data_IF_937938180420
#
_entry.id   IF_937938180420
#
_cell.length_a   1.000
_cell.length_b   1.000
_cell.length_c   1.000
_cell.angle_alpha   90.00
_cell.angle_beta   90.00
_cell.angle_gamma   90.00
#
_symmetry.space_group_name_H-M   'P 1'
#
loop_
_entity.id
_entity.type
_entity.pdbx_description
1 polymer ?
#
# COMPACT_ATOMS: atom_id res chain seq x y z
N UNK A 1 -13.88 -2.95 13.68
CA UNK A 1 -12.77 -3.78 13.54
C UNK A 1 -11.55 -2.98 12.94
N UNK A 2 -10.87 -2.35 14.66
CA UNK A 2 -9.88 -1.13 14.50
C UNK A 2 -8.95 -1.11 13.92
N UNK A 3 -8.31 -2.20 14.79
CA UNK A 3 -6.55 -2.49 14.18
C UNK A 3 -6.21 -4.29 14.04
N UNK A 4 -5.67 -4.61 13.09
CA UNK A 4 -5.17 -6.05 12.92
C UNK A 4 -3.94 -5.60 13.40
N UNK A 5 -3.17 -5.98 14.24
CA UNK A 5 -2.05 -5.26 14.96
C UNK A 5 -1.14 -7.07 15.65
N UNK A 6 0.30 -6.82 14.72
CA UNK A 6 1.18 -8.00 15.52
C UNK A 6 2.10 -7.47 16.57
N UNK A 7 1.67 -8.16 17.41
CA UNK A 7 3.01 -8.09 18.57
C UNK A 7 4.62 -8.78 17.78
N UNK A 8 5.37 -8.41 17.35
CA UNK A 8 6.22 -8.89 17.02
C UNK A 8 7.94 -9.05 18.39
N UNK A 9 7.31 -9.70 19.14
CA UNK A 9 8.74 -9.90 20.17
C UNK A 9 9.86 -10.42 19.66
N UNK A 10 10.86 -10.08 19.46
CA UNK A 10 12.90 -9.99 19.64
C UNK A 10 12.99 -11.17 20.21
N UNK A 11 13.04 -12.31 20.72
CA UNK A 11 13.86 -13.22 21.35
C UNK A 11 15.40 -13.26 20.85
N UNK A 12 15.95 -12.59 21.50
CA UNK A 12 17.58 -12.39 21.21
C UNK A 12 18.46 -14.01 21.75
N UNK A 13 18.30 -14.99 21.13
CA UNK A 13 19.25 -15.86 21.40
C UNK A 13 20.64 -15.55 20.86
N UNK A 14 21.41 -14.24 20.70
CA UNK A 14 22.42 -13.90 19.71
C UNK A 14 23.36 -13.10 20.71
N UNK A 15 24.30 -13.50 20.76
CA UNK A 15 25.50 -13.15 21.80
C UNK A 15 25.92 -11.27 20.99
N UNK A 16 24.83 -10.54 21.48
CA UNK A 16 25.31 -8.82 21.50
C UNK A 16 24.87 -8.34 22.65
N UNK A 17 25.95 -8.57 23.20
CA UNK A 17 25.70 -7.55 24.63
C UNK A 17 24.86 -6.02 24.85
N UNK A 18 24.14 -6.01 25.11
CA UNK A 18 23.16 -5.04 25.18
C UNK A 18 21.89 -4.26 24.78
N UNK A 19 21.38 -5.36 23.93
CA UNK A 19 19.68 -5.66 22.97
C UNK A 19 19.19 -5.93 23.84
N UNK A 20 18.29 -5.32 25.40
CA UNK A 20 17.61 -6.12 25.90
C UNK A 20 16.27 -6.54 24.46
N UNK A 21 15.49 -8.16 24.43
CA UNK A 21 14.32 -8.03 24.22
C UNK A 21 13.35 -7.20 23.44
N UNK A 22 13.34 -6.84 22.14
CA UNK A 22 12.26 -5.56 22.28
C UNK A 22 11.38 -6.22 21.68
N UNK A 23 9.76 -5.82 21.88
CA UNK A 23 8.43 -5.63 21.34
C UNK A 23 8.46 -5.21 20.83
N UNK A 24 7.88 -5.36 18.95
CA UNK A 24 7.47 -4.27 17.82
C UNK A 24 6.15 -4.18 17.63
N UNK A 25 5.40 -3.32 17.53
CA UNK A 25 3.87 -3.14 17.00
C UNK A 25 3.61 -2.80 15.58
N UNK A 26 3.20 -3.50 14.72
CA UNK A 26 3.00 -3.44 13.13
C UNK A 26 1.47 -3.17 13.12
N UNK A 27 1.21 -2.41 12.93
CA UNK A 27 -0.91 -2.11 12.57
C UNK A 27 -0.60 -2.49 10.62
N UNK A 28 -1.62 -3.38 10.70
CA UNK A 28 -1.62 -3.60 9.26
C UNK A 28 -2.73 -2.74 8.87
N UNK A 29 -2.33 -1.80 7.48
CA UNK A 29 -3.30 -1.14 6.98
C UNK A 29 -4.10 -1.53 5.81
N UNK A 30 -5.25 -2.56 5.97
CA UNK A 30 -6.39 -3.02 5.35
C UNK A 30 -7.13 -1.68 5.19
N UNK A 31 -7.87 -1.71 4.46
CA UNK A 31 -9.20 -0.92 4.05
C UNK A 31 -10.24 -0.79 5.49
N UNK A 32 -9.99 -2.44 6.13
CA UNK A 32 -11.26 -2.23 6.99
C UNK A 32 -10.57 -2.47 8.48
N UNK A 33 -9.58 -1.10 8.49
CA UNK A 33 -8.74 -1.05 9.59
C UNK A 33 -8.77 0.33 9.73
N UNK A 34 -9.31 0.85 9.13
CA UNK A 34 -9.11 2.70 8.75
C UNK A 34 -10.58 3.50 9.61
N UNK A 35 -11.11 2.36 10.25
CA UNK A 35 -12.23 2.62 10.81
C UNK A 35 -13.13 1.87 11.13
N UNK A 36 -14.19 2.55 12.10
CA UNK A 36 -15.57 0.83 12.54
C UNK A 36 -16.19 1.08 11.10
N UNK A 37 -16.55 2.25 10.86
CA UNK A 37 -17.60 2.57 9.34
C UNK A 37 -16.94 1.59 8.19
N UNK A 38 -15.42 1.28 7.91
CA UNK A 38 -14.90 0.00 6.88
C UNK A 38 -15.17 -0.94 7.49
N UNK A 39 -15.66 -1.09 8.75
CA UNK A 39 -15.57 -2.73 9.24
C UNK A 39 -16.12 -3.63 8.56
N UNK A 40 -15.69 -4.87 7.97
CA UNK A 40 -15.61 -5.70 7.16
C UNK A 40 -16.72 -6.52 7.58
N UNK A 41 -17.71 -6.07 6.63
CA UNK A 41 -19.12 -7.15 7.33
C UNK A 41 -19.14 -8.69 7.69
N UNK A 42 -18.57 -9.06 8.05
CA UNK A 42 -18.39 -10.74 8.24
C UNK A 42 -19.70 -11.62 7.97
N UNK A 43 -20.54 -11.35 8.56
CA UNK A 43 -21.89 -11.73 8.99
C UNK A 43 -22.55 -12.03 7.68
N UNK A 44 -22.30 -11.08 6.75
CA UNK A 44 -22.75 -11.42 5.31
C UNK A 44 -22.14 -11.71 4.25
N UNK A 45 -21.44 -12.43 4.96
CA UNK A 45 -20.06 -13.17 4.11
C UNK A 45 -20.38 -14.76 4.46
N UNK A 46 -21.33 -15.40 4.23
CA UNK A 46 -22.14 -16.98 4.36
C UNK A 46 -21.03 -17.73 3.57
N UNK A 47 -20.02 -17.68 2.28
CA UNK A 47 -19.61 -18.31 1.82
C UNK A 47 -18.34 -18.31 1.43
N UNK A 48 -17.53 -17.25 1.90
CA UNK A 48 -16.50 -16.66 1.97
C UNK A 48 -15.80 -16.77 3.36
N UNK A 49 -14.89 -17.30 3.45
CA UNK A 49 -13.96 -17.11 4.71
C UNK A 49 -13.18 -16.17 4.45
N UNK A 50 -12.75 -15.60 5.75
CA UNK A 50 -11.61 -13.99 5.49
C UNK A 50 -10.21 -14.79 6.10
N UNK A 51 -9.10 -14.97 5.43
CA UNK A 51 -8.16 -15.34 5.99
C UNK A 51 -6.72 -13.91 6.21
N UNK A 52 -6.06 -14.16 6.77
CA UNK A 52 -4.97 -13.50 6.76
C UNK A 52 -3.86 -14.20 6.07
N UNK A 53 -3.10 -13.52 4.89
CA UNK A 53 -2.18 -14.78 5.11
C UNK A 53 -0.77 -14.35 4.95
N UNK A 54 0.07 -15.10 5.91
CA UNK A 54 1.47 -13.78 5.84
C UNK A 54 2.55 -14.74 5.59
N UNK A 55 3.57 -14.37 4.71
CA UNK A 55 4.33 -15.12 4.39
C UNK A 55 5.39 -14.03 4.93
N UNK A 56 6.57 -15.53 5.69
CA UNK A 56 7.38 -14.89 6.66
C UNK A 56 8.95 -14.57 5.65
N UNK A 57 9.59 -13.94 5.82
CA UNK A 57 11.06 -13.87 5.92
C UNK A 57 12.28 -15.08 6.28
N UNK A 58 13.12 -15.49 5.61
CA UNK A 58 13.60 -16.65 6.10
C UNK A 58 14.32 -16.25 7.84
N UNK A 59 14.66 -15.53 8.28
CA UNK A 59 14.75 -14.81 9.64
C UNK A 59 13.27 -14.80 10.64
N UNK A 60 12.53 -15.66 9.98
CA UNK A 60 10.97 -15.57 11.15
C UNK A 60 11.33 -16.34 12.41
N UNK A 61 11.73 -17.44 12.23
CA UNK A 61 12.38 -18.70 12.85
C UNK A 61 12.53 -18.10 14.16
N UNK A 62 13.27 -16.98 14.36
CA UNK A 62 13.74 -16.19 15.76
C UNK A 62 12.97 -15.25 16.22
N UNK A 63 12.12 -15.01 16.03
CA UNK A 63 10.51 -14.48 16.56
C UNK A 63 9.71 -15.13 16.39
N UNK A 64 8.94 -14.51 18.06
CA UNK A 64 7.22 -14.82 18.42
C UNK A 64 6.22 -13.67 17.46
N UNK A 65 5.47 -14.59 17.19
CA UNK A 65 4.66 -13.44 16.70
C UNK A 65 3.08 -13.82 17.09
N UNK A 66 2.19 -12.54 17.82
CA UNK A 66 0.31 -12.52 17.79
C UNK A 66 0.01 -11.54 17.06
N UNK A 67 -1.41 -12.11 17.04
CA UNK A 67 -2.00 -11.65 15.89
C UNK A 67 -3.02 -11.18 16.56
N UNK A 68 -3.43 -9.70 16.68
CA UNK A 68 -4.55 -9.37 17.42
C UNK A 68 -5.47 -8.76 16.61
N UNK A 69 -6.98 -8.88 16.73
CA UNK A 69 -7.77 -8.44 15.98
C UNK A 69 -9.23 -7.89 17.00
N UNK A 70 -9.70 -7.00 16.42
CA UNK A 70 -11.20 -5.79 17.09
C UNK A 70 -12.20 -6.70 16.43
N UNK A 71 -13.26 -7.12 17.10
CA UNK A 71 -14.65 -8.09 16.54
C UNK A 71 -15.41 -6.63 17.21
N UNK A 72 -16.56 -6.29 16.28
CA UNK A 72 -17.77 -5.70 16.92
C UNK A 72 -19.18 -6.76 16.93
N UNK A 73 -19.77 -6.49 17.92
CA UNK A 73 -20.79 -8.14 18.30
C UNK A 73 -22.08 -7.09 18.20
N UNK A 74 -22.79 -7.41 17.22
CA UNK A 74 -24.32 -6.49 16.90
C UNK A 74 -25.89 -7.55 17.06
N UNK A 75 -26.38 -6.60 17.52
CA UNK A 75 -27.69 -7.40 18.37
C UNK A 75 -28.25 -7.90 16.60
N UNK A 76 -29.54 -8.98 17.28
CA UNK A 76 -30.33 -9.81 16.19
C UNK A 76 -30.67 -8.77 15.03
N UNK A 77 -31.29 -7.62 15.04
CA UNK A 77 -31.84 -6.74 14.64
C UNK A 77 -30.69 -6.48 13.58
N UNK A 78 -29.59 -5.58 13.34
CA UNK A 78 -28.34 -4.89 12.99
C UNK A 78 -27.66 -6.12 12.44
N UNK A 79 -27.63 -7.14 12.79
CA UNK A 79 -27.51 -8.57 11.91
C UNK A 79 -28.00 -9.34 10.70
N UNK A 80 -29.45 -9.04 10.94
CA UNK A 80 -30.32 -8.95 9.89
C UNK A 80 -30.35 -7.99 9.10
N UNK A 81 -29.78 -6.75 9.28
CA UNK A 81 -30.21 -5.68 8.25
C UNK A 81 -28.97 -5.54 7.47
N UNK A 82 -27.87 -6.24 8.11
CA UNK A 82 -26.49 -6.29 7.42
C UNK A 82 -26.25 -7.70 6.38
N UNK A 83 -27.14 -8.54 6.98
CA UNK A 83 -27.31 -9.78 5.80
C UNK A 83 -28.11 -9.43 4.61
N UNK A 84 -29.40 -8.94 4.38
CA UNK A 84 -30.17 -8.66 4.07
C UNK A 84 -29.78 -7.37 3.09
N UNK A 85 -28.86 -6.95 2.71
CA UNK A 85 -28.42 -5.99 1.81
C UNK A 85 -26.99 -5.97 1.38
N UNK A 86 -27.14 -5.63 0.08
CA UNK A 86 -25.94 -5.54 -0.58
C UNK A 86 -24.63 -4.67 -0.39
N UNK A 87 -23.45 -4.69 -0.04
CA UNK A 87 -22.74 -3.79 0.13
C UNK A 87 -21.32 -3.33 -0.48
N UNK A 88 -21.36 -2.11 -1.40
CA UNK A 88 -20.24 -1.80 -1.90
C UNK A 88 -18.77 -1.06 -1.47
N UNK A 89 -17.87 -1.88 -0.84
CA UNK A 89 -16.76 -1.25 -0.08
C UNK A 89 -15.80 -0.40 -0.94
N UNK A 90 -15.56 0.94 -0.44
CA UNK A 90 -14.54 1.25 -1.47
C UNK A 90 -12.52 0.30 -0.73
N UNK A 91 -12.16 -0.28 -1.61
CA UNK A 91 -11.07 -0.87 -0.55
C UNK A 91 -9.61 -0.18 -1.30
N UNK A 92 -8.75 -0.38 -0.81
CA UNK A 92 -7.38 -0.49 -1.44
C UNK A 92 -5.89 -1.33 -2.07
N UNK A 93 -5.75 -1.68 -2.89
CA UNK A 93 -5.12 -2.83 -2.91
C UNK A 93 -3.85 -2.23 -3.66
N UNK A 94 -2.60 -2.91 -3.69
CA UNK A 94 -1.02 -2.48 -3.59
C UNK A 94 -0.76 -3.92 -4.72
N UNK A 95 -0.16 -2.89 -5.84
CA UNK A 95 0.22 -3.47 -6.97
C UNK A 95 1.79 -3.28 -6.88
N UNK A 96 2.79 -4.39 -7.13
CA UNK A 96 4.23 -4.14 -7.58
C UNK A 96 4.70 -4.49 -8.85
N UNK A 97 5.34 -3.74 -9.38
CA UNK A 97 6.25 -3.77 -10.39
C UNK A 97 7.33 -4.69 -10.33
N UNK A 98 8.13 -5.08 -11.30
CA UNK A 98 9.17 -6.23 -10.98
C UNK A 98 10.08 -5.08 -12.24
N UNK A 99 11.38 -4.48 -11.42
CA UNK A 99 12.53 -3.64 -11.84
C UNK A 99 12.58 -3.90 -13.21
N UNK A 100 12.91 -3.12 -14.07
CA UNK A 100 13.81 -3.34 -15.22
C UNK A 100 15.30 -3.89 -15.59
N UNK A 101 15.85 -3.09 -13.92
CA UNK A 101 17.37 -2.77 -14.04
C UNK A 101 17.69 -1.52 -15.41
N UNK A 102 17.11 -1.03 -15.61
CA UNK A 102 16.99 0.10 -16.80
C UNK A 102 17.14 1.39 -16.42
N UNK A 103 17.49 2.38 -17.38
CA UNK A 103 16.98 3.90 -17.23
C UNK A 103 15.61 4.29 -16.88
N UNK A 104 14.81 3.30 -17.36
CA UNK A 104 13.15 3.35 -17.81
C UNK A 104 12.98 2.30 -17.47
N UNK A 105 12.31 2.56 -16.25
CA UNK A 105 11.08 1.53 -15.93
C UNK A 105 9.29 1.24 -16.27
N UNK A 106 9.10 0.58 -16.95
CA UNK A 106 7.53 0.40 -17.23
C UNK A 106 6.56 0.37 -15.81
N UNK A 107 5.58 1.14 -16.28
CA UNK A 107 4.20 1.18 -14.79
C UNK A 107 3.01 0.16 -15.49
N UNK A 108 3.26 -1.20 -15.49
CA UNK A 108 2.03 -1.97 -15.86
C UNK A 108 0.95 -2.33 -14.97
N UNK A 109 0.63 -1.36 -14.17
CA UNK A 109 -0.05 -1.01 -13.35
C UNK A 109 -1.65 -1.13 -14.04
N UNK A 110 -2.90 -1.30 -12.73
CA UNK A 110 -4.34 -1.47 -13.54
C UNK A 110 -4.78 -0.61 -12.19
N UNK A 111 -6.12 -0.27 -12.99
CA UNK A 111 -7.18 0.46 -12.02
C UNK A 111 -6.84 1.96 -11.52
N UNK A 112 -7.64 2.77 -10.85
CA UNK A 112 -7.51 3.71 -10.29
C UNK A 112 -6.28 4.36 -9.65
N UNK A 113 -4.88 4.17 -9.75
CA UNK A 113 -4.15 4.33 -8.54
C UNK A 113 -3.97 5.55 -8.14
N UNK A 114 -3.75 5.97 -6.79
CA UNK A 114 -3.42 6.97 -6.40
C UNK A 114 -2.20 7.82 -5.90
N UNK A 115 -1.43 6.73 -5.64
CA UNK A 115 -0.05 7.41 -5.68
C UNK A 115 0.72 6.01 -6.00
N UNK A 116 2.23 6.33 -6.40
CA UNK A 116 3.03 5.30 -6.66
C UNK A 116 3.97 5.46 -5.51
N UNK A 117 4.84 4.30 -4.87
CA UNK A 117 6.29 4.59 -3.86
C UNK A 117 6.55 3.30 -4.22
N UNK A 118 8.27 4.13 -3.57
CA UNK A 118 9.42 2.57 -3.70
C UNK A 118 10.16 3.77 -2.95
N UNK A 119 10.95 2.09 -2.25
CA UNK A 119 11.99 2.44 -1.00
C UNK A 119 13.09 2.01 -1.30
N UNK A 120 14.26 1.97 -1.31
CA UNK A 120 15.74 1.69 -1.49
C UNK A 120 15.44 0.99 -0.46
N UNK A 121 16.72 -0.93 -0.71
CA UNK A 121 16.93 -1.62 0.25
C UNK A 121 18.70 -1.20 0.54
N UNK A 122 19.19 -0.45 0.04
CA UNK A 122 20.40 0.05 0.16
C UNK A 122 20.55 1.15 -0.39
N UNK A 123 22.07 2.10 -0.19
CA UNK A 123 22.46 3.07 0.16
C UNK A 123 22.05 3.67 -1.48
N UNK A 124 20.99 4.77 -1.26
CA UNK A 124 20.73 5.35 -2.63
C UNK A 124 20.66 5.27 -4.39
N UNK A 125 19.10 4.63 -4.14
CA UNK A 125 18.66 4.28 -5.70
C UNK A 125 18.55 5.36 -6.03
N UNK A 126 18.32 4.83 -7.35
CA UNK A 126 17.75 5.86 -8.64
C UNK A 126 16.44 6.94 -8.43
N UNK A 127 15.46 6.39 -7.64
CA UNK A 127 14.29 7.20 -7.27
C UNK A 127 14.73 8.00 -5.78
N UNK A 128 15.55 8.04 -5.28
CA UNK A 128 15.68 8.32 -3.80
C UNK A 128 17.02 9.17 -3.78
N UNK A 129 17.99 9.40 -4.95
CA UNK A 129 19.07 9.66 -5.09
C UNK A 129 19.43 11.62 -4.92
N UNK A 130 20.20 11.95 -4.53
CA UNK A 130 20.17 13.43 -4.48
C UNK A 130 21.11 14.08 -5.58
N UNK A 131 21.28 13.29 -6.46
CA UNK A 131 22.53 13.26 -7.87
C UNK A 131 21.63 13.16 -8.78
N UNK A 132 20.69 12.29 -8.89
CA UNK A 132 19.84 11.79 -10.33
C UNK A 132 18.60 12.45 -10.52
N UNK A 133 18.37 12.75 -11.34
CA UNK A 133 17.07 13.55 -11.67
C UNK A 133 15.70 12.24 -12.44
N UNK A 134 14.87 12.44 -12.18
CA UNK A 134 13.36 11.16 -12.35
C UNK A 134 12.49 12.24 -13.78
N UNK A 135 11.71 11.82 -14.24
CA UNK A 135 10.77 12.08 -14.81
C UNK A 135 9.74 11.36 -15.36
N UNK A 136 8.12 11.10 -15.05
CA UNK A 136 7.28 10.64 -15.31
C UNK A 136 6.78 10.84 -16.91
N UNK A 137 6.38 9.53 -17.44
CA UNK A 137 5.93 9.95 -18.68
C UNK A 137 4.97 9.31 -18.62
N UNK A 138 3.87 9.38 -19.34
CA UNK A 138 2.30 8.74 -20.02
C UNK A 138 1.68 8.93 -21.32
N UNK A 139 1.31 8.25 -21.88
CA UNK A 139 1.14 7.98 -23.33
C UNK A 139 1.87 8.62 -24.08
N UNK A 140 3.23 8.14 -24.39
CA UNK A 140 4.27 8.98 -24.85
C UNK A 140 4.97 10.68 -24.74
N UNK A 141 3.71 10.96 -23.53
CA UNK A 141 4.01 12.83 -23.09
C UNK A 141 4.67 12.56 -21.95
N UNK A 142 5.83 13.55 -21.80
CA UNK A 142 6.55 13.90 -20.64
C UNK A 142 5.58 14.75 -19.82
N UNK A 143 4.79 14.17 -18.37
CA UNK A 143 3.98 15.18 -17.30
C UNK A 143 5.05 16.16 -16.59
N UNK A 144 5.94 16.62 -17.01
CA UNK A 144 7.28 17.35 -16.66
C UNK A 144 8.35 17.17 -17.04
N UNK A 145 9.33 17.93 -16.83
CA UNK A 145 11.14 17.95 -17.00
C UNK A 145 11.23 17.33 -15.96
N UNK A 146 12.47 16.83 -15.95
CA UNK A 146 13.63 15.75 -15.00
C UNK A 146 13.82 16.64 -14.50
N UNK A 147 13.62 16.28 -12.92
CA UNK A 147 13.25 17.07 -11.86
C UNK A 147 14.44 15.73 -11.21
N UNK A 148 15.27 16.75 -10.12
CA UNK A 148 15.98 15.98 -8.78
C UNK A 148 14.86 14.92 -7.97
N UNK A 149 15.25 13.89 -8.20
CA UNK A 149 14.75 12.73 -7.35
C UNK A 149 14.24 12.95 -5.57
N UNK A 150 15.18 13.51 -5.15
CA UNK A 150 15.14 14.02 -3.59
C UNK A 150 14.41 14.76 -3.05
N UNK A 151 14.59 15.92 -3.68
CA UNK A 151 14.00 17.38 -3.32
C UNK A 151 12.72 17.48 -3.88
N UNK A 152 12.24 16.97 -4.78
CA UNK A 152 11.10 16.61 -5.47
C UNK A 152 10.05 15.29 -5.24
N UNK A 153 10.71 14.70 -5.59
CA UNK A 153 9.91 12.80 -5.38
C UNK A 153 9.68 13.07 -3.73
N UNK A 154 10.71 13.44 -2.79
CA UNK A 154 10.28 12.82 -1.51
C UNK A 154 9.81 13.92 -0.76
N UNK A 155 10.81 15.13 -0.78
CA UNK A 155 10.18 16.31 0.23
C UNK A 155 9.16 16.63 0.02
N UNK A 156 8.72 17.40 -1.13
CA UNK A 156 7.72 18.57 -1.99
C UNK A 156 6.91 17.04 -2.03
N UNK A 157 6.90 16.35 -2.29
CA UNK A 157 5.32 14.81 -1.83
C UNK A 157 5.32 14.71 -0.68
N UNK A 158 5.95 14.83 -0.06
CA UNK A 158 5.39 14.62 1.27
C UNK A 158 4.91 15.31 2.13
N UNK A 159 5.69 16.53 1.71
CA UNK A 159 4.99 17.99 2.07
C UNK A 159 3.31 18.26 2.32
N UNK A 160 3.21 18.15 0.80
CA UNK A 160 1.84 18.28 0.18
C UNK A 160 0.89 17.31 0.42
N UNK A 161 1.31 16.17 0.63
CA UNK A 161 0.27 14.78 0.35
C UNK A 161 0.28 13.92 1.57
N UNK A 162 1.23 13.90 2.52
CA UNK A 162 1.32 13.05 3.30
C UNK A 162 1.15 13.68 4.78
N UNK A 163 0.48 13.12 5.40
CA UNK A 163 0.10 13.57 7.10
C UNK A 163 1.01 13.05 7.93
N UNK A 164 2.31 12.79 7.62
CA UNK A 164 3.40 11.99 8.62
C UNK A 164 4.85 12.06 7.84
N UNK A 165 5.95 12.70 8.61
CA UNK A 165 7.48 12.42 8.46
C UNK A 165 7.53 10.78 7.53
N UNK A 166 8.45 10.87 6.54
CA UNK A 166 8.09 9.60 5.81
C UNK A 166 9.45 9.47 5.67
N UNK A 167 10.30 8.17 5.48
CA UNK A 167 11.90 8.39 5.29
C UNK A 167 12.36 9.33 4.92
N UNK A 168 13.73 9.56 4.87
CA UNK A 168 14.32 10.37 3.35
C UNK A 168 14.51 9.37 2.39
N UNK A 169 14.21 8.22 2.11
CA UNK A 169 14.35 7.11 1.17
C UNK A 169 13.06 6.70 0.93
N UNK A 170 12.18 7.37 0.86
CA UNK A 170 10.73 6.80 0.29
C UNK A 170 10.08 7.68 -0.73
N UNK A 171 10.83 7.39 -2.16
CA UNK A 171 9.90 7.87 -2.84
C UNK A 171 8.68 7.62 -3.10
N UNK A 172 7.89 8.35 -3.43
CA UNK A 172 6.42 9.24 -3.34
C UNK A 172 6.08 9.81 -4.74
N UNK A 173 4.99 9.29 -5.71
CA UNK A 173 4.49 10.28 -6.41
C UNK A 173 2.92 9.96 -6.72
N UNK A 174 2.22 10.89 -5.99
CA UNK A 174 0.91 11.61 -6.30
C UNK A 174 0.12 11.65 -6.98
N UNK A 175 -0.94 11.10 -7.41
CA UNK A 175 -2.58 11.09 -8.18
C UNK A 175 -3.39 12.00 -7.16
N UNK A 176 -3.08 11.73 -6.03
CA UNK A 176 -4.77 12.46 -5.25
C UNK A 176 -4.25 13.30 -3.90
N UNK A 177 -4.57 14.30 -3.75
CA UNK A 177 -4.39 15.53 -2.78
C UNK A 177 -3.81 15.40 -1.57
N UNK A 178 -4.61 13.65 -1.27
CA UNK A 178 -4.44 13.50 0.34
C UNK A 178 -3.94 11.42 -0.02
N UNK A 179 -2.76 10.81 0.97
CA UNK A 179 -2.70 9.61 0.60
C UNK A 179 -3.69 8.89 2.20
N UNK A 180 -3.78 10.14 2.84
CA UNK A 180 -4.71 9.31 4.03
C UNK A 180 -5.89 9.40 4.26
N UNK A 181 -6.68 9.97 3.23
CA UNK A 181 -8.17 10.09 3.53
C UNK A 181 -8.79 8.92 2.71
N UNK A 182 -9.98 8.52 4.11
CA UNK A 182 -10.71 7.67 3.53
C UNK A 182 -11.11 7.69 2.31
N UNK A 183 -11.95 9.01 1.78
CA UNK A 183 -12.66 9.38 0.36
C UNK A 183 -11.71 9.52 -0.46
N UNK A 184 -11.95 8.88 -1.69
CA UNK A 184 -11.03 9.47 -2.79
C UNK A 184 -10.60 10.82 -3.02
N UNK A 185 -9.64 11.42 -3.04
CA UNK A 185 -9.45 12.77 -3.66
C UNK A 185 -8.76 13.07 -4.44
N UNK A 186 -8.38 12.04 -5.35
CA UNK A 186 -7.91 11.85 -6.97
C UNK A 186 -7.25 10.86 -7.24
N UNK A 187 -7.43 10.43 -8.48
CA UNK A 187 -6.57 9.39 -9.15
C UNK A 187 -6.02 9.40 -10.62
N UNK A 188 -5.42 8.55 -11.03
CA UNK A 188 -5.37 8.05 -12.65
C UNK A 188 -5.45 6.81 -12.93
N UNK A 189 -6.29 6.81 -13.79
CA UNK A 189 -7.01 5.50 -14.17
C UNK A 189 -5.65 4.27 -15.02
N UNK A 190 -5.56 3.97 -14.52
CA UNK A 190 -3.74 3.37 -15.39
C UNK A 190 -4.45 1.96 -16.18
N UNK A 191 -5.60 1.76 -16.33
CA UNK A 191 -6.84 0.68 -17.26
C UNK A 191 -7.02 1.69 -18.28
N UNK A 192 -6.58 2.66 -18.47
CA UNK A 192 -6.90 3.59 -19.65
C UNK A 192 -5.69 4.24 -20.04
N UNK A 193 -4.52 3.74 -19.77
CA UNK A 193 -3.45 4.17 -20.39
C UNK A 193 -3.10 3.56 -21.51
N UNK A 194 -2.50 3.71 -22.59
CA UNK A 194 -1.87 3.15 -23.21
C UNK A 194 -0.05 2.89 -22.87
N UNK A 195 0.25 3.74 -22.22
CA UNK A 195 1.79 3.51 -21.70
C UNK A 195 1.63 4.16 -20.63
N UNK A 196 2.84 3.94 -19.49
CA UNK A 196 3.08 4.60 -17.94
C UNK A 196 4.58 4.40 -17.73
N UNK A 197 5.61 5.20 -17.55
CA UNK A 197 7.41 5.06 -16.99
C UNK A 197 7.69 6.06 -16.35
N UNK A 198 8.53 5.43 -15.61
CA UNK A 198 10.02 6.32 -14.98
C UNK A 198 10.72 6.30 -15.75
N UNK A 199 11.33 7.50 -15.54
CA UNK A 199 12.76 7.46 -16.77
C UNK A 199 13.32 8.26 -15.40
N UNK A 200 15.11 7.36 -15.10
CA UNK A 200 16.19 8.14 -14.93
C UNK A 200 16.70 8.78 -15.90
N UNK A 201 17.55 9.35 -15.30
CA UNK A 201 18.81 10.11 -16.56
C UNK A 201 19.94 9.88 -16.39
N UNK A 202 20.37 8.97 -15.00
CA UNK A 202 21.58 8.55 -15.07
C UNK A 202 21.81 7.77 -13.93
N UNK A 203 20.90 6.99 -13.44
CA UNK A 203 21.21 5.30 -12.24
C UNK A 203 19.90 4.83 -12.82
N UNK A 204 20.12 3.29 -12.76
CA UNK A 204 19.40 2.24 -13.24
C UNK A 204 18.47 1.88 -12.12
N UNK A 205 17.35 2.33 -12.35
CA UNK A 205 16.17 1.53 -11.80
C UNK A 205 16.15 0.37 -11.08
N UNK A 206 17.02 -0.09 -9.88
CA UNK A 206 16.80 -1.39 -9.18
C UNK A 206 15.85 -1.91 -8.26
N UNK A 207 14.86 -0.61 -7.68
CA UNK A 207 13.78 -1.34 -6.59
C UNK A 207 12.64 -1.46 -7.54
N UNK A 208 11.85 -2.00 -6.78
CA UNK A 208 10.34 -2.34 -6.89
C UNK A 208 9.37 -1.07 -6.74
N UNK A 209 8.80 -0.71 -7.95
CA UNK A 209 7.50 0.28 -7.91
C UNK A 209 6.24 -0.15 -7.19
N UNK A 210 5.97 0.36 -6.39
CA UNK A 210 4.42 -0.85 -5.52
C UNK A 210 3.27 1.01 -6.16
N UNK A 211 2.10 0.47 -6.48
CA UNK A 211 1.22 1.37 -6.76
C UNK A 211 -0.26 0.66 -6.35
N UNK A 212 -0.31 2.05 -5.24
CA UNK A 212 -1.62 2.00 -3.99
C UNK A 212 -2.91 2.18 -5.37
N UNK A 213 -3.78 1.43 -5.45
CA UNK A 213 -5.25 1.46 -6.35
C UNK A 213 -6.30 1.42 -5.08
N UNK A 214 -7.23 1.86 -5.69
CA UNK A 214 -8.82 1.77 -5.52
C UNK A 214 -9.59 0.57 -6.12
N UNK A 215 -10.32 0.19 -5.77
CA UNK A 215 -11.29 -0.82 -6.27
C UNK A 215 -12.31 -0.62 -5.29
N UNK A 216 -13.49 -1.78 -5.70
CA UNK A 216 -14.58 -1.69 -5.55
C UNK A 216 -14.92 -3.35 -4.66
N UNK A 217 -15.05 -3.44 -3.45
CA UNK A 217 -15.45 -4.84 -2.87
C UNK A 217 -17.01 -5.11 -2.72
N UNK A 218 -17.75 -5.57 -3.38
CA UNK A 218 -18.57 -6.10 -3.27
C UNK A 218 -19.77 -7.23 -2.97
N UNK A 219 -20.22 -7.24 -1.71
CA UNK A 219 -20.74 -8.41 -1.09
C UNK A 219 -22.35 -8.44 -1.42
N UNK A 220 -22.48 -9.78 -1.70
CA UNK A 220 -24.00 -9.86 -2.58
C UNK A 220 -23.97 -11.61 -2.07
N UNK A 221 -25.77 -11.47 -1.68
CA UNK A 221 -25.90 -13.21 -1.21
C UNK A 221 -24.93 -14.24 -0.78
N UNK A 222 -23.83 -13.60 0.20
CA UNK A 222 -23.24 -14.19 0.75
C UNK A 222 -21.79 -14.52 0.48
N UNK A 223 -21.77 -13.87 -0.96
CA UNK A 223 -20.20 -13.63 -1.37
C UNK A 223 -19.86 -12.24 -2.02
N UNK A 224 -18.36 -12.79 -1.39
CA UNK A 224 -17.64 -11.31 -1.97
C UNK A 224 -16.55 -11.22 -3.28
N UNK A 225 -17.00 -10.28 -3.97
CA UNK A 225 -16.34 -10.20 -5.20
C UNK A 225 -15.75 -8.92 -5.55
N UNK A 226 -14.27 -9.03 -6.46
CA UNK A 226 -14.14 -7.57 -6.93
C UNK A 226 -15.28 -6.92 -7.97
N UNK A 227 -15.62 -5.49 -8.00
CA UNK A 227 -16.48 -5.16 -9.38
C UNK A 227 -15.59 -4.98 -10.46
N UNK A 228 -14.14 -4.68 -10.21
CA UNK A 228 -13.01 -4.63 -11.13
C UNK A 228 -12.22 -5.70 -11.31
N UNK A 229 -12.14 -6.64 -11.73
CA UNK A 229 -10.80 -8.23 -11.91
C UNK A 229 -9.85 -7.28 -12.81
N UNK A 230 -8.67 -8.33 -12.64
CA UNK A 230 -7.73 -8.12 -13.17
C UNK A 230 -7.53 -9.21 -14.11
#
# INVERSE_FOLDING_TARGET
IDTFATNVSKSANGTHPGISARSYFYPFRFFFCEGAQCALPIVALHYHNVELRIHWGPNAGNYNFECYSNYYYLDNEERGNLVSRNHNLIITQVQKSIPSNELSQELTFNHPVKYLASSDTTTEGALTSTTNKIKVEINGLDIGNFKWAKPHFIDVMNYYHTNFVTSPDFFLYCFCLSTSSLQPTGTLNFSRLDSAKIVSQSMIISDPIYAVNYNILRIENGMAGLIYAN
#
